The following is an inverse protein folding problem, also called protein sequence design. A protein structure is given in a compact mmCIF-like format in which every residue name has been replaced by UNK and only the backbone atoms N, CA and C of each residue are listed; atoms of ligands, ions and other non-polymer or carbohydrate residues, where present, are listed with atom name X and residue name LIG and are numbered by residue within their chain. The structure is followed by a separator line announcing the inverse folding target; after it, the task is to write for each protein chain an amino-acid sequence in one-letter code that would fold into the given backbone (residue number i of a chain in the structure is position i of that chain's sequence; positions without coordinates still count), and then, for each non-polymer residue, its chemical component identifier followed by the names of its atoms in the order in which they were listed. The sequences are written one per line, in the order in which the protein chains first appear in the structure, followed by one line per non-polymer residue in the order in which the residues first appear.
data_IF_480936185263
#
_entry.id   IF_480936185263
#
_cell.length_a   1.000
_cell.length_b   1.000
_cell.length_c   1.000
_cell.angle_alpha   90.00
_cell.angle_beta   90.00
_cell.angle_gamma   90.00
#
_symmetry.space_group_name_H-M   'P 1'
#
loop_
_entity.id
_entity.type
_entity.pdbx_description
1 polymer ?
#
# COMPACT_ATOMS: atom_id res chain seq x y z
N UNK A 1 2.43 8.44 -9.80
CA UNK A 1 3.20 9.34 -10.74
C UNK A 1 4.56 9.20 -10.53
N UNK A 2 4.78 9.18 -9.29
CA UNK A 2 6.48 8.47 -9.27
C UNK A 2 7.03 6.95 -10.41
N UNK A 3 6.34 6.35 -10.04
CA UNK A 3 6.34 5.09 -11.13
C UNK A 3 6.56 5.04 -12.61
N UNK A 4 5.17 6.01 -12.73
CA UNK A 4 5.05 6.78 -14.37
C UNK A 4 6.22 7.23 -15.08
N UNK A 5 6.35 8.16 -14.34
CA UNK A 5 7.47 9.09 -14.63
C UNK A 5 9.34 8.04 -14.29
N UNK A 6 9.32 7.30 -13.57
CA UNK A 6 10.23 6.72 -13.56
C UNK A 6 10.30 5.36 -14.66
N UNK A 7 9.30 4.77 -15.40
CA UNK A 7 9.00 4.11 -16.57
C UNK A 7 8.91 4.73 -17.63
N UNK A 8 8.72 5.85 -17.63
CA UNK A 8 8.92 6.91 -18.85
C UNK A 8 10.69 6.95 -19.16
N UNK A 9 11.44 7.33 -18.33
CA UNK A 9 12.68 7.75 -18.36
C UNK A 9 13.68 6.86 -18.57
N UNK A 10 13.22 5.01 -17.76
CA UNK A 10 13.88 3.86 -18.22
C UNK A 10 13.13 3.06 -19.31
N UNK A 11 12.38 3.27 -20.35
CA UNK A 11 11.81 3.00 -21.63
C UNK A 11 12.60 3.59 -22.65
N UNK A 12 13.27 4.19 -22.55
CA UNK A 12 14.44 5.02 -23.16
C UNK A 12 15.71 4.44 -23.37
N UNK A 13 16.00 3.40 -22.46
CA UNK A 13 17.45 2.82 -22.25
C UNK A 13 17.06 1.25 -22.50
N UNK A 14 16.07 0.58 -22.02
CA UNK A 14 15.52 -0.72 -22.07
C UNK A 14 14.31 -1.32 -22.36
N UNK A 15 14.10 -2.31 -22.46
CA UNK A 15 12.66 -2.69 -23.04
C UNK A 15 12.09 -3.94 -22.00
N UNK A 16 12.96 -4.32 -21.20
CA UNK A 16 12.87 -5.00 -19.79
C UNK A 16 13.70 -4.41 -18.69
N UNK A 17 12.85 -4.71 -17.41
CA UNK A 17 13.74 -4.11 -16.06
C UNK A 17 13.22 -5.76 -15.15
N UNK A 18 13.95 -5.45 -14.27
CA UNK A 18 13.55 -6.50 -12.94
C UNK A 18 13.20 -5.41 -12.12
N UNK A 19 12.42 -6.22 -11.22
CA UNK A 19 11.63 -5.50 -10.33
C UNK A 19 11.34 -6.16 -8.90
N UNK A 20 11.68 -5.17 -7.67
CA UNK A 20 11.71 -6.76 -6.88
C UNK A 20 10.43 -6.57 -5.61
N UNK A 21 9.35 -6.32 -6.60
CA UNK A 21 7.93 -6.80 -6.21
C UNK A 21 7.63 -8.10 -5.28
N UNK A 22 7.31 -8.92 -4.09
CA UNK A 22 7.37 -9.64 -3.69
C UNK A 22 8.24 -9.92 -2.54
N UNK A 23 9.07 -9.52 -2.89
CA UNK A 23 10.44 -9.55 -1.26
C UNK A 23 9.99 -9.16 0.05
N UNK A 24 8.75 -8.19 -0.02
CA UNK A 24 8.17 -7.78 1.43
C UNK A 24 7.17 -8.63 1.69
N UNK A 25 6.32 -8.74 1.24
CA UNK A 25 5.46 -10.12 1.26
C UNK A 25 5.44 -11.19 1.53
N UNK A 26 6.27 -11.84 0.73
CA UNK A 26 6.88 -13.15 0.85
C UNK A 26 7.70 -13.54 2.38
N UNK A 27 8.64 -12.32 2.69
CA UNK A 27 9.99 -12.67 3.54
C UNK A 27 9.65 -11.72 4.58
N UNK A 28 8.41 -11.32 5.10
CA UNK A 28 8.44 -10.38 5.88
C UNK A 28 8.77 -8.81 6.31
N UNK A 29 8.95 -7.82 4.86
CA UNK A 29 9.96 -7.09 4.79
C UNK A 29 9.40 -5.66 5.54
N UNK A 30 8.14 -5.76 5.18
CA UNK A 30 7.29 -4.48 5.87
C UNK A 30 7.44 -4.26 7.49
N UNK A 31 7.51 -3.10 7.90
CA UNK A 31 7.73 -2.62 9.30
C UNK A 31 5.89 -2.80 10.38
N UNK A 32 5.07 -3.08 9.71
CA UNK A 32 3.90 -3.98 9.96
C UNK A 32 3.92 -5.03 11.16
N UNK A 33 4.40 -6.29 10.09
CA UNK A 33 4.80 -7.76 10.53
C UNK A 33 4.66 -8.12 11.74
N UNK A 34 6.07 -7.45 12.25
CA UNK A 34 6.71 -7.14 13.90
C UNK A 34 5.66 -7.03 14.86
N UNK A 35 4.44 -5.62 14.32
CA UNK A 35 3.69 -5.54 15.09
C UNK A 35 2.34 -6.62 15.29
N UNK A 36 2.46 -7.01 14.05
CA UNK A 36 1.53 -8.59 14.47
C UNK A 36 1.58 -9.46 14.80
N UNK A 37 2.80 -9.98 15.32
CA UNK A 37 3.95 -11.10 15.65
C UNK A 37 3.60 -11.00 17.22
N UNK A 38 2.76 -12.20 17.78
CA UNK A 38 2.79 -12.38 19.26
C UNK A 38 1.54 -11.25 19.50
N UNK A 39 0.54 -10.34 18.95
CA UNK A 39 -0.24 -10.14 18.95
C UNK A 39 -1.47 -10.96 19.37
N UNK A 40 -2.37 -10.45 20.78
CA UNK A 40 -3.28 -11.58 21.07
C UNK A 40 -4.44 -11.28 19.99
N UNK A 41 -5.12 -10.31 19.54
CA UNK A 41 -6.09 -10.10 18.39
C UNK A 41 -5.17 -9.61 17.17
N UNK A 42 -4.89 -10.40 16.70
CA UNK A 42 -4.11 -10.62 14.88
C UNK A 42 -4.58 -9.34 13.55
N UNK A 43 -5.97 -9.91 14.18
CA UNK A 43 -6.43 -9.04 13.06
C UNK A 43 -6.45 -7.65 13.74
N UNK A 44 -6.77 -7.05 14.27
CA UNK A 44 -6.73 -5.52 15.54
C UNK A 44 -5.98 -4.94 15.10
N UNK A 45 -4.35 -5.64 15.26
CA UNK A 45 -3.08 -5.33 15.14
C UNK A 45 -2.68 -4.80 13.58
N UNK A 46 -2.96 -5.56 12.54
CA UNK A 46 -2.68 -5.65 11.19
C UNK A 46 -3.34 -4.02 10.63
N UNK A 47 -5.20 -4.17 11.23
CA UNK A 47 -5.67 -3.33 11.13
C UNK A 47 -5.61 -1.41 11.19
N UNK A 48 -5.14 -1.41 12.61
CA UNK A 48 -4.30 -0.72 13.18
C UNK A 48 -3.05 -0.14 12.39
N UNK A 49 -2.83 -1.09 11.89
CA UNK A 49 -1.33 -0.85 11.51
C UNK A 49 -1.32 -0.56 9.90
N UNK A 50 -2.42 -0.80 8.88
CA UNK A 50 -2.60 -1.27 7.58
C UNK A 50 -4.09 -0.64 6.99
N UNK A 51 -4.80 -0.23 7.75
CA UNK A 51 -6.05 0.38 7.22
C UNK A 51 -6.05 1.83 7.32
N UNK A 52 -6.11 2.56 6.09
CA UNK A 52 -6.33 3.89 5.79
C UNK A 52 -7.46 4.39 6.77
N UNK A 53 -8.57 3.74 6.80
CA UNK A 53 -9.70 4.07 7.47
C UNK A 53 -10.27 2.97 8.50
N UNK A 54 -10.65 3.01 9.97
CA UNK A 54 -11.18 2.01 10.04
C UNK A 54 -12.50 2.19 9.47
N UNK A 55 -13.62 1.66 10.01
CA UNK A 55 -15.21 1.72 9.67
C UNK A 55 -15.81 2.84 10.12
N UNK A 56 -15.34 3.58 11.54
CA UNK A 56 -15.98 4.49 12.00
C UNK A 56 -15.90 5.69 11.59
N UNK A 57 -14.57 5.47 11.01
CA UNK A 57 -14.25 6.76 10.12
C UNK A 57 -14.29 7.28 8.89
N UNK A 58 -14.70 5.92 7.98
CA UNK A 58 -15.32 5.35 6.38
C UNK A 58 -17.08 6.14 6.96
N UNK A 59 -17.52 5.91 7.49
CA UNK A 59 -19.09 6.20 8.09
C UNK A 59 -18.62 8.34 8.05
N UNK A 60 -17.91 8.44 8.44
CA UNK A 60 -18.05 10.00 8.89
C UNK A 60 -17.41 10.49 7.56
N UNK A 61 -17.25 9.63 6.28
CA UNK A 61 -16.11 10.48 5.78
C UNK A 61 -16.85 10.22 4.04
N UNK A 62 -17.96 9.43 3.99
CA UNK A 62 -18.92 8.89 3.00
C UNK A 62 -20.07 9.60 3.43
N UNK A 63 -20.92 10.10 2.27
CA UNK A 63 -22.15 10.48 2.23
C UNK A 63 -23.16 9.42 2.96
N UNK A 64 -24.47 9.69 2.96
CA UNK A 64 -25.30 8.40 3.74
C UNK A 64 -25.63 7.16 2.82
N UNK A 65 -26.17 7.84 1.61
CA UNK A 65 -26.42 6.82 0.32
C UNK A 65 -25.18 6.05 -0.01
N UNK A 66 -23.87 6.11 0.43
CA UNK A 66 -22.42 5.24 0.27
C UNK A 66 -22.50 4.44 1.74
N UNK A 67 -23.00 4.45 2.98
CA UNK A 67 -22.78 4.04 4.06
C UNK A 67 -23.07 2.57 4.12
N UNK A 68 -22.39 1.62 4.15
CA UNK A 68 -22.38 0.26 4.09
C UNK A 68 -21.82 -0.47 4.81
N UNK A 69 -22.33 -1.92 5.76
CA UNK A 69 -21.48 -2.59 6.93
C UNK A 69 -19.57 -2.77 6.08
N UNK A 70 -19.42 -3.47 7.76
CA UNK A 70 -17.59 -3.13 7.83
C UNK A 70 -17.62 -4.44 6.88
N UNK A 71 -17.50 -4.30 5.75
CA UNK A 71 -17.67 -5.19 4.41
C UNK A 71 -15.71 -5.51 4.30
N UNK A 72 -14.67 -4.62 4.55
CA UNK A 72 -13.35 -4.50 4.56
C UNK A 72 -13.11 -5.38 5.78
N UNK A 73 -13.30 -5.10 6.55
CA UNK A 73 -12.98 -5.40 8.09
C UNK A 73 -13.18 -6.95 8.07
N UNK A 74 -14.61 -7.45 7.69
CA UNK A 74 -15.26 -8.14 7.49
C UNK A 74 -14.17 -9.21 6.68
N UNK A 75 -13.79 -8.83 5.32
CA UNK A 75 -12.95 -9.56 4.05
C UNK A 75 -11.81 -9.87 4.81
N UNK A 76 -11.31 -8.73 6.04
CA UNK A 76 -10.17 -9.54 6.16
C UNK A 76 -9.50 -10.38 7.71
N UNK A 77 -10.88 -10.38 8.35
CA UNK A 77 -11.30 -11.05 9.51
C UNK A 77 -11.78 -12.48 8.83
N UNK A 78 -12.03 -13.03 8.39
CA UNK A 78 -12.58 -14.14 7.36
C UNK A 78 -11.76 -14.37 6.87
N UNK A 79 -10.34 -13.99 5.98
CA UNK A 79 -9.08 -14.18 5.58
C UNK A 79 -8.24 -14.54 6.72
N UNK A 80 -7.87 -14.01 7.84
CA UNK A 80 -7.32 -14.70 9.35
C UNK A 80 -7.91 -15.71 9.75
N UNK A 81 -9.10 -15.98 9.92
CA UNK A 81 -10.31 -16.89 10.49
C UNK A 81 -9.67 -18.47 9.12
N UNK A 82 -9.18 -17.86 8.05
CA UNK A 82 -9.04 -19.26 6.93
C UNK A 82 -7.74 -20.28 7.48
N UNK A 83 -8.35 -21.35 7.33
CA UNK A 83 -7.06 -22.66 7.64
C UNK A 83 -5.68 -22.33 6.54
N UNK A 84 -4.78 -23.16 7.16
CA UNK A 84 -3.56 -23.29 6.71
C UNK A 84 -2.29 -22.08 7.15
N UNK A 85 -3.05 -20.74 7.86
CA UNK A 85 -1.75 -20.32 8.37
C UNK A 85 -2.41 -19.96 9.64
N UNK A 86 -1.70 -20.60 11.07
CA UNK A 86 -1.59 -20.55 12.40
C UNK A 86 -0.93 -19.05 12.71
N UNK A 87 0.07 -18.82 13.02
CA UNK A 87 0.73 -17.87 13.29
C UNK A 87 0.62 -16.58 12.88
N UNK A 88 0.19 -15.46 13.62
CA UNK A 88 -0.71 -14.36 13.39
C UNK A 88 0.27 -13.25 11.90
N UNK A 89 1.22 -13.68 11.91
CA UNK A 89 2.71 -12.94 10.73
C UNK A 89 1.58 -13.70 9.74
N UNK A 90 1.84 -15.09 9.60
CA UNK A 90 1.31 -15.58 8.59
C UNK A 90 0.35 -15.70 7.80
N UNK A 91 -0.73 -15.27 8.56
CA UNK A 91 -2.00 -14.86 8.23
C UNK A 91 -1.60 -13.52 7.80
N UNK A 92 -0.97 -12.58 7.63
CA UNK A 92 -0.87 -11.57 7.31
C UNK A 92 -0.27 -11.57 5.95
N UNK A 93 0.90 -12.41 5.93
CA UNK A 93 1.73 -12.57 4.87
C UNK A 93 1.05 -13.21 3.98
N UNK A 94 0.05 -14.45 4.15
CA UNK A 94 -1.05 -14.46 3.38
C UNK A 94 -1.96 -13.74 2.43
N UNK A 95 -2.53 -12.83 3.22
CA UNK A 95 -3.67 -11.59 2.83
C UNK A 95 -2.40 -10.71 1.81
N UNK A 96 -1.62 -10.32 2.37
CA UNK A 96 -0.58 -9.62 1.78
C UNK A 96 -0.12 -9.85 0.52
N UNK A 97 0.48 -11.44 0.08
CA UNK A 97 1.10 -11.72 -0.86
C UNK A 97 -0.43 -12.30 -1.72
N UNK A 98 -1.53 -12.34 -1.03
CA UNK A 98 -2.28 -13.36 -2.52
C UNK A 98 -3.53 -12.15 -2.94
N UNK A 99 -3.69 -10.69 -1.66
CA UNK A 99 -4.48 -9.70 -2.37
C UNK A 99 -3.85 -8.51 -2.28
N UNK A 100 -2.81 -7.66 -0.98
CA UNK A 100 -2.49 -6.45 -1.83
C UNK A 100 -1.43 -6.43 -2.72
N UNK A 101 -0.86 -7.57 -2.15
CA UNK A 101 0.69 -7.12 -3.59
C UNK A 101 0.16 -7.64 -4.78
N UNK A 102 -0.95 -8.55 -5.60
CA UNK A 102 -1.77 -8.43 -6.54
C UNK A 102 -2.46 -7.10 -7.09
N UNK A 103 -3.35 -6.47 -6.30
CA UNK A 103 -4.02 -5.42 -6.13
C UNK A 103 -3.27 -4.03 -6.28
N UNK A 104 -2.59 -3.70 -5.75
CA UNK A 104 -1.32 -2.61 -5.68
C UNK A 104 -0.56 -2.63 -6.34
N UNK A 105 0.87 -3.53 -5.50
CA UNK A 105 2.01 -3.30 -6.08
C UNK A 105 2.29 -3.57 -6.71
N UNK A 106 1.79 -4.88 -7.70
CA UNK A 106 1.95 -5.62 -9.01
C UNK A 106 1.39 -4.81 -10.31
N UNK A 107 0.12 -4.46 -9.49
CA UNK A 107 -1.02 -3.97 -10.87
C UNK A 107 -0.36 -2.56 -11.27
N UNK A 108 0.36 -2.05 -10.10
CA UNK A 108 0.96 -0.57 -10.44
C UNK A 108 2.33 -0.75 -11.21
N UNK A 109 3.14 -1.25 -10.91
CA UNK A 109 3.98 -1.41 -11.70
C UNK A 109 3.75 -1.64 -12.96
N UNK A 110 3.31 -2.91 -13.31
CA UNK A 110 2.62 -3.70 -15.17
C UNK A 110 1.79 -2.01 -15.45
N UNK A 111 0.99 -1.57 -14.66
CA UNK A 111 0.18 -0.33 -15.32
C UNK A 111 1.21 0.75 -15.65
N UNK A 112 2.36 1.24 -14.78
CA UNK A 112 2.86 2.11 -15.08
C UNK A 112 3.98 1.81 -16.29
N UNK A 113 4.86 0.20 -16.29
CA UNK A 113 5.96 0.20 -16.68
C UNK A 113 4.99 0.06 -18.70
N UNK A 114 4.15 -0.83 -18.38
CA UNK A 114 3.14 -1.26 -19.92
C UNK A 114 2.76 -0.09 -20.32
N UNK A 115 2.53 1.42 -19.96
CA UNK A 115 2.03 2.66 -20.08
C UNK A 115 3.33 3.33 -21.83
N UNK A 116 4.55 2.85 -21.29
CA UNK A 116 5.70 3.06 -21.88
C UNK A 116 6.01 1.91 -22.43
N UNK A 117 5.70 0.53 -23.05
CA UNK A 117 6.31 -0.13 -23.70
C UNK A 117 7.19 -1.17 -23.38
N UNK A 118 7.35 -0.77 -21.84
CA UNK A 118 8.19 -1.88 -20.85
C UNK A 118 7.55 -3.02 -19.79
N UNK A 119 8.70 -3.95 -20.09
CA UNK A 119 8.59 -4.84 -19.70
C UNK A 119 8.76 -5.50 -18.09
N UNK A 120 8.25 -5.18 -17.14
CA UNK A 120 8.67 -5.47 -15.48
C UNK A 120 8.50 -7.08 -15.44
N UNK A 121 9.80 -7.77 -15.37
CA UNK A 121 9.85 -9.20 -14.73
C UNK A 121 9.99 -8.93 -13.05
N UNK A 122 9.49 -10.04 -12.03
CA UNK A 122 9.71 -10.25 -11.11
C UNK A 122 9.81 -11.44 -10.42
N UNK A 123 11.50 -11.55 -10.28
CA UNK A 123 11.70 -12.79 -10.04
C UNK A 123 11.31 -13.24 -8.49
N UNK A 124 10.83 -12.33 -7.47
CA UNK A 124 10.63 -12.95 -6.31
C UNK A 124 8.99 -13.65 -6.21
N UNK A 125 8.22 -13.52 -7.50
CA UNK A 125 6.86 -14.22 -7.72
C UNK A 125 6.70 -14.89 -8.13
N UNK A 126 8.19 -15.46 -8.51
CA UNK A 126 8.07 -17.29 -8.84
C UNK A 126 7.65 -17.74 -7.75
N UNK A 127 6.14 -18.53 -8.61
CA UNK A 127 5.43 -19.87 -7.42
C UNK A 127 6.51 -20.36 -7.03
N UNK A 128 7.27 -21.09 -7.64
CA UNK A 128 8.61 -22.12 -6.08
C UNK A 128 8.92 -21.34 -5.36
N UNK A 129 8.79 -19.93 -5.79
CA UNK A 129 9.78 -19.06 -4.44
C UNK A 129 8.82 -19.25 -3.51
N UNK A 130 7.42 -18.35 -3.70
CA UNK A 130 6.21 -18.58 -3.40
C UNK A 130 5.93 -19.41 -2.25
N UNK A 131 5.93 -20.51 -2.91
CA UNK A 131 5.74 -21.84 -1.94
C UNK A 131 6.91 -22.54 -1.09
N UNK A 132 7.81 -21.88 -1.65
CA UNK A 132 8.96 -22.19 -0.82
C UNK A 132 8.73 -21.21 0.63
N UNK A 133 9.03 -20.14 0.08
CA UNK A 133 8.58 -18.88 1.05
C UNK A 133 7.37 -19.46 2.27
N UNK A 134 6.22 -19.32 1.79
CA UNK A 134 5.20 -20.18 2.68
C UNK A 134 5.43 -21.36 3.65
N UNK A 135 6.44 -22.23 3.50
CA UNK A 135 7.08 -23.10 4.24
C UNK A 135 8.07 -22.62 5.29
N UNK A 136 8.54 -21.54 5.31
CA UNK A 136 9.40 -20.52 6.22
C UNK A 136 8.80 -20.51 7.34
N UNK A 137 9.41 -20.89 8.47
CA UNK A 137 8.67 -20.43 9.88
C UNK A 137 8.78 -18.70 9.73
N UNK A 138 8.17 -18.31 10.47
CA UNK A 138 7.71 -16.49 10.37
C UNK A 138 9.53 -16.32 11.37
N UNK A 139 9.03 -16.82 12.31
CA UNK A 139 10.70 -16.15 12.77
C UNK A 139 12.04 -16.37 12.09
N UNK A 140 12.25 -17.26 11.03
CA UNK A 140 13.48 -16.78 9.77
C UNK A 140 12.92 -15.68 9.20
N UNK A 141 11.68 -14.78 9.23
CA UNK A 141 11.58 -14.33 8.03
C UNK A 141 11.74 -12.72 8.61
N UNK A 142 11.33 -12.50 10.22
CA UNK A 142 11.34 -11.16 10.91
C UNK A 142 12.52 -10.82 11.37
N UNK A 143 13.18 -11.79 11.73
CA UNK A 143 14.85 -11.56 12.54
C UNK A 143 15.48 -10.08 11.42
N UNK A 144 15.82 -9.32 11.67
CA UNK A 144 16.76 -8.50 11.25
C UNK A 144 16.30 -7.61 10.61
N UNK A 145 15.27 -6.80 11.04
CA UNK A 145 14.57 -6.11 10.41
C UNK A 145 13.16 -6.58 9.40
N UNK A 146 13.40 -7.67 9.08
CA UNK A 146 12.42 -8.41 8.22
C UNK A 146 13.65 -8.77 7.29
N UNK A 147 13.06 -10.05 6.57
CA UNK A 147 13.77 -10.58 5.15
C UNK A 147 14.96 -11.33 5.70
N UNK A 148 15.32 -11.84 6.69
CA UNK A 148 16.15 -12.13 7.78
C UNK A 148 16.71 -13.59 6.92
N UNK A 149 15.66 -14.65 6.16
CA UNK A 149 16.54 -15.77 5.26
C UNK A 149 17.20 -15.43 4.00
N UNK A 150 16.06 -14.73 3.78
CA UNK A 150 16.61 -14.06 2.38
C UNK A 150 17.87 -12.60 2.29
N UNK A 151 17.72 -11.99 3.29
CA UNK A 151 19.01 -11.43 3.38
C UNK A 151 20.51 -12.42 3.87
N UNK A 152 20.69 -13.51 4.68
CA UNK A 152 21.34 -14.35 4.96
C UNK A 152 21.45 -14.78 3.41
N UNK A 153 20.67 -15.41 2.97
CA UNK A 153 20.94 -16.62 1.26
C UNK A 153 21.84 -14.98 0.37
N UNK A 154 21.30 -14.05 0.24
CA UNK A 154 22.19 -12.74 -0.38
C UNK A 154 23.78 -12.31 0.02
N UNK A 155 24.04 -12.80 1.40
CA UNK A 155 25.37 -12.09 1.64
C UNK A 155 26.20 -13.59 0.71
N UNK A 156 25.54 -14.43 0.53
CA UNK A 156 26.57 -14.86 -0.33
C UNK A 156 27.37 -14.82 -1.61
N UNK A 157 26.16 -13.87 -2.60
CA UNK A 157 26.76 -13.50 -3.52
C UNK A 157 26.64 -11.96 -3.91
N UNK A 158 25.95 -11.07 -2.87
CA UNK A 158 25.64 -9.89 -3.17
C UNK A 158 27.01 -8.87 -1.57
N UNK A 159 27.07 -7.70 -2.26
CA UNK A 159 27.78 -7.05 -0.99
C UNK A 159 27.14 -6.99 0.38
N UNK A 160 27.71 -6.88 1.57
CA UNK A 160 26.92 -6.29 2.52
C UNK A 160 26.71 -4.96 2.80
N UNK A 161 27.05 -3.78 2.29
CA UNK A 161 27.17 -2.50 2.25
C UNK A 161 25.76 -2.26 1.21
N UNK A 162 25.51 -3.23 0.57
CA UNK A 162 24.21 -3.38 -0.27
C UNK A 162 22.93 -4.00 0.36
N UNK A 163 23.11 -5.02 1.11
CA UNK A 163 22.61 -5.78 2.34
C UNK A 163 21.48 -4.88 3.23
N UNK A 164 22.88 -4.50 4.21
CA UNK A 164 22.61 -3.28 5.40
C UNK A 164 22.22 -2.05 5.27
N UNK A 165 22.34 -1.58 3.88
CA UNK A 165 21.47 -0.15 3.58
C UNK A 165 20.34 -0.37 3.92
N UNK A 166 20.26 0.66 4.83
CA UNK A 166 18.76 1.63 5.53
C UNK A 166 17.99 1.74 4.22
N UNK A 167 16.94 0.77 4.92
CA UNK A 167 15.67 0.58 3.83
C UNK A 167 15.43 2.32 3.78
N UNK A 168 15.59 2.81 2.28
CA UNK A 168 14.99 3.85 1.75
C UNK A 168 13.69 3.93 1.06
N UNK A 169 12.81 4.82 1.84
CA UNK A 169 11.29 4.66 1.02
C UNK A 169 11.53 5.56 -0.29
N UNK A 170 10.88 5.70 -0.84
CA UNK A 170 10.57 5.96 -2.84
C UNK A 170 9.52 7.21 -2.21
N UNK A 171 9.38 8.20 -0.77
CA UNK A 171 8.38 8.97 -0.69
C UNK A 171 8.09 10.09 -1.85
N UNK A 172 7.10 9.38 -2.66
CA UNK A 172 6.37 10.82 -3.14
C UNK A 172 5.83 11.55 -1.91
N UNK A 173 6.66 12.83 -1.28
CA UNK A 173 6.14 13.79 -0.57
C UNK A 173 5.16 14.52 -0.70
N UNK A 174 4.04 13.39 -1.02
CA UNK A 174 2.29 14.15 -1.20
C UNK A 174 1.75 15.17 0.02
N UNK A 175 2.65 14.89 1.11
CA UNK A 175 2.37 16.33 1.61
C UNK A 175 3.22 17.50 1.68
N UNK A 176 4.58 17.34 1.36
CA UNK A 176 5.22 18.48 0.42
C UNK A 176 4.55 19.26 -0.57
N UNK A 177 3.77 18.33 -1.05
CA UNK A 177 3.09 19.21 -2.32
C UNK A 177 1.86 20.00 -2.37
N UNK A 178 1.36 19.25 -1.39
CA UNK A 178 -0.45 19.61 -0.85
C UNK A 178 0.24 21.22 0.07
N UNK A 179 0.21 22.27 -0.25
CA UNK A 179 0.87 23.73 -0.27
C UNK A 179 0.52 24.33 -1.43
N UNK A 180 0.73 25.74 -0.85
CA UNK A 180 0.61 26.72 -1.88
C UNK A 180 -0.32 26.31 -3.04
N UNK A 181 -0.13 26.71 -4.19
CA UNK A 181 -0.94 26.40 -5.70
C UNK A 181 -2.00 25.19 -5.53
N UNK A 182 -1.22 24.11 -4.78
CA UNK A 182 -1.53 22.82 -4.57
C UNK A 182 -2.72 22.47 -3.90
N UNK A 183 -2.09 22.99 -2.80
CA UNK A 183 -3.80 22.81 -1.79
C UNK A 183 -5.05 24.02 -2.43
N UNK A 184 -4.86 25.00 -2.55
CA UNK A 184 -5.66 25.82 -3.41
C UNK A 184 -6.76 25.08 -4.43
N UNK A 185 -5.62 24.03 -5.47
CA UNK A 185 -6.59 23.57 -6.51
C UNK A 185 -7.16 22.43 -5.77
N UNK A 186 -6.31 21.37 -5.27
CA UNK A 186 -7.09 20.52 -4.54
C UNK A 186 -8.91 20.95 -3.28
N UNK A 187 -8.51 22.11 -2.88
CA UNK A 187 -9.52 22.84 -2.30
C UNK A 187 -10.93 22.90 -3.50
N UNK A 188 -10.23 23.77 -4.11
CA UNK A 188 -11.48 24.05 -5.49
C UNK A 188 -11.57 22.50 -5.64
N UNK A 189 -11.10 21.36 -5.90
CA UNK A 189 -11.34 20.56 -7.21
C UNK A 189 -12.62 19.96 -5.95
N UNK A 190 -12.40 19.74 -4.91
CA UNK A 190 -13.45 19.49 -3.89
C UNK A 190 -14.66 20.19 -3.32
N UNK A 191 -14.64 21.40 -3.48
CA UNK A 191 -15.53 22.13 -2.95
C UNK A 191 -16.68 22.66 -4.05
N UNK A 192 -16.04 21.85 -5.37
CA UNK A 192 -16.34 22.57 -6.58
C UNK A 192 -18.34 22.09 -6.55
N UNK A 193 -19.17 22.49 -6.21
CA UNK A 193 -20.76 21.98 -6.05
C UNK A 193 -21.25 21.58 -7.42
N UNK A 194 -20.64 22.01 -8.79
CA UNK A 194 -20.56 20.93 -10.27
C UNK A 194 -19.70 19.82 -9.89
N UNK A 195 -18.88 19.38 -8.84
CA UNK A 195 -18.21 18.41 -8.83
C UNK A 195 -19.11 17.35 -7.30
N UNK A 196 -19.94 17.95 -6.77
CA UNK A 196 -20.56 17.18 -5.60
C UNK A 196 -21.50 16.30 -6.11
N UNK A 197 -21.36 14.62 -6.21
CA UNK A 197 -21.99 13.54 -6.54
C UNK A 197 -22.46 13.15 -4.88
N UNK A 198 -22.87 13.46 -4.07
CA UNK A 198 -23.22 13.52 -2.42
C UNK A 198 -22.13 11.93 -1.95
N UNK A 199 -20.77 11.95 -2.64
CA UNK A 199 -20.06 10.90 -2.31
C UNK A 199 -19.28 11.09 -0.46
N UNK A 200 -18.82 12.12 -0.32
CA UNK A 200 -18.41 12.89 1.03
C UNK A 200 -19.25 13.78 1.66
N UNK A 201 -19.05 13.88 3.15
CA UNK A 201 -19.89 14.66 4.08
C UNK A 201 -18.89 15.67 4.13
N UNK A 202 -19.83 16.28 3.75
CA UNK A 202 -18.96 18.05 3.83
C UNK A 202 -17.91 18.49 5.19
N UNK A 203 -18.29 18.17 6.12
CA UNK A 203 -17.50 17.96 7.62
C UNK A 203 -16.57 17.07 7.45
N UNK A 204 -15.92 16.27 5.87
CA UNK A 204 -14.64 16.02 5.92
C UNK A 204 -13.78 16.82 5.34
N UNK A 205 -14.21 17.48 4.40
CA UNK A 205 -13.19 18.28 3.68
C UNK A 205 -13.02 19.76 4.87
N UNK A 206 -13.65 20.18 5.97
CA UNK A 206 -13.32 21.15 6.64
C UNK A 206 -12.01 20.65 7.82
N UNK A 207 -12.73 19.29 7.73
CA UNK A 207 -11.23 18.72 8.76
C UNK A 207 -9.77 18.50 8.25
N UNK A 208 -9.97 17.99 6.80
CA UNK A 208 -9.01 17.90 6.08
C UNK A 208 -8.26 18.76 5.46
N UNK A 209 -9.21 20.50 5.27
CA UNK A 209 -8.63 21.27 4.57
C UNK A 209 -7.87 21.97 5.64
N UNK A 210 -8.10 21.84 6.71
CA UNK A 210 -7.65 22.76 8.20
C UNK A 210 -6.36 22.04 8.22
N UNK A 211 -5.79 20.83 9.01
CA UNK A 211 -4.77 20.32 9.10
C UNK A 211 -4.32 19.20 8.23
N UNK A 212 -4.13 19.46 7.05
CA UNK A 212 -4.04 18.07 6.21
C UNK A 212 -2.76 16.95 6.38
N UNK A 213 -1.42 17.72 6.89
CA UNK A 213 -0.15 17.24 7.55
C UNK A 213 -0.55 16.19 9.00
N UNK A 214 -1.41 16.33 9.48
CA UNK A 214 -2.37 15.97 11.46
C UNK A 214 -3.04 14.60 10.61
N UNK A 215 -3.66 14.78 9.32
CA UNK A 215 -4.78 13.74 9.10
C UNK A 215 -4.40 12.70 8.32
N UNK A 216 -2.88 11.94 8.49
CA UNK A 216 -2.45 10.67 7.83
C UNK A 216 -3.45 9.28 8.01
N UNK A 217 -3.00 8.78 6.86
CA UNK A 217 -3.41 7.07 7.12
C UNK A 217 -1.78 6.77 7.86
N UNK A 218 -1.77 5.41 8.61
CA UNK A 218 -0.94 4.49 9.09
C UNK A 218 0.36 4.44 8.47
N UNK A 219 0.08 4.22 6.71
CA UNK A 219 1.41 4.79 6.06
C UNK A 219 2.02 5.79 5.91
N UNK A 220 1.57 6.96 6.33
CA UNK A 220 1.77 8.07 6.03
C UNK A 220 1.01 8.54 4.60
N UNK A 221 0.24 8.30 4.31
CA UNK A 221 -0.43 8.71 3.07
C UNK A 221 -1.34 9.44 3.04
N UNK A 222 -1.64 11.00 2.48
CA UNK A 222 -2.41 11.93 2.83
C UNK A 222 -4.00 11.91 2.51
N UNK A 223 -4.96 11.94 3.78
CA UNK A 223 -5.99 11.70 3.71
C UNK A 223 -6.99 12.59 2.08
N UNK A 224 -6.55 13.86 2.22
CA UNK A 224 -6.77 14.80 1.78
C UNK A 224 -7.10 14.02 0.44
N UNK A 225 -5.23 13.75 -0.25
CA UNK A 225 -4.88 13.66 -1.28
C UNK A 225 -5.93 12.43 -1.90
N UNK A 226 -6.03 11.36 -1.17
CA UNK A 226 -6.95 10.41 -1.76
C UNK A 226 -8.50 10.37 -2.02
N UNK A 227 -9.06 11.35 -1.32
CA UNK A 227 -10.40 12.12 -1.53
C UNK A 227 -10.15 12.98 -3.13
N UNK A 228 -9.49 13.87 -3.35
CA UNK A 228 -8.92 14.61 -4.23
C UNK A 228 -8.72 13.83 -5.39
N UNK A 229 -7.48 12.76 -5.25
CA UNK A 229 -7.27 11.94 -6.47
C UNK A 229 -8.75 11.04 -6.87
N UNK A 230 -9.83 10.74 -6.33
CA UNK A 230 -10.95 9.84 -6.35
C UNK A 230 -11.59 10.67 -6.74
N UNK A 231 -11.64 11.87 -6.74
CA UNK A 231 -13.07 13.59 -6.94
C UNK A 231 -12.57 13.42 -8.82
N UNK A 232 -11.28 13.53 -8.97
CA UNK A 232 -10.44 14.02 -10.05
C UNK A 232 -10.86 12.92 -10.88
N UNK A 233 -10.52 11.52 -10.90
CA UNK A 233 -10.53 10.30 -11.69
C UNK A 233 -12.22 10.30 -11.83
N UNK A 234 -13.11 10.53 -11.14
CA UNK A 234 -14.47 10.60 -11.28
C UNK A 234 -15.02 11.36 -12.51
N UNK A 235 -14.29 12.72 -12.23
CA UNK A 235 -14.40 13.36 -13.10
C UNK A 235 -14.25 13.25 -14.81
N UNK A 236 -12.88 12.83 -14.70
CA UNK A 236 -12.19 12.58 -15.71
C UNK A 236 -13.08 11.03 -16.50
N UNK A 237 -13.53 10.35 -15.90
CA UNK A 237 -14.49 9.31 -15.99
C UNK A 237 -15.69 9.84 -16.70
N UNK A 238 -16.03 10.90 -16.36
CA UNK A 238 -17.87 11.86 -16.77
C UNK A 238 -19.22 10.78 -15.79
N UNK A 239 -18.11 10.95 -14.68
CA UNK A 239 -19.31 10.00 -13.88
C UNK A 239 -19.34 11.16 -12.55
#
# INVERSE_FOLDING_TARGET
IAFYLLSREVSKHCKVVQSGQGADELFAGYHWYPKVDGADDAFAAYRAAFFDRDHEEYLATVGERFRVEDVAGRFVRDHFASPGAEAAVDKALRLDSTIMLVDDPVKRVDNMTMAWGLEARVPFLDYRLAELSARIPARFKLGDGGKQVLKGAARKVIPSEVIDRPKGYFPVPGLKHLQGRTREWVRELLLDPSQDRGLFQPAIFDRLLSDPDGDLTPLRGSKLWQLAALNLWLSEQGL
#
